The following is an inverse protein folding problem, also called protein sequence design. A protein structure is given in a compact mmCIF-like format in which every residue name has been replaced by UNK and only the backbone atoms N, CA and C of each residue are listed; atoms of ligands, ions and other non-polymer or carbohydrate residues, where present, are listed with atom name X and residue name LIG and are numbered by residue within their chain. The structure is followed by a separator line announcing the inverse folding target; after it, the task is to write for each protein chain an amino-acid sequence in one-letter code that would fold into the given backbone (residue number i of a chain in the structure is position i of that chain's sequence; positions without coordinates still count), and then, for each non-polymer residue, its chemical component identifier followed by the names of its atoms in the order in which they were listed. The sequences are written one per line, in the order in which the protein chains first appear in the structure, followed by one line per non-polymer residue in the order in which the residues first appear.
data_IF_444621259571
#
_entry.id   IF_444621259571
#
_cell.length_a   1.000
_cell.length_b   1.000
_cell.length_c   1.000
_cell.angle_alpha   90.00
_cell.angle_beta   90.00
_cell.angle_gamma   90.00
#
_symmetry.space_group_name_H-M   'P 1'
#
loop_
_entity.id
_entity.type
_entity.pdbx_description
1 polymer ?
#
# COMPACT_ATOMS: atom_id res chain seq x y z
N UNK A 1 7.25 -2.16 5.89
CA UNK A 1 6.10 -2.27 7.03
C UNK A 1 5.66 -3.73 7.30
N UNK A 2 5.58 -3.73 8.52
CA UNK A 2 5.02 -5.13 9.07
C UNK A 2 3.43 -4.56 9.31
N UNK A 3 2.71 -5.76 8.83
CA UNK A 3 1.70 -5.97 9.40
C UNK A 3 1.16 -6.96 10.11
N UNK A 4 0.78 -7.03 11.43
CA UNK A 4 0.09 -8.15 12.34
C UNK A 4 -1.25 -8.07 12.51
N UNK A 5 -1.89 -9.35 12.60
CA UNK A 5 -3.28 -9.37 13.40
C UNK A 5 -2.97 -10.27 14.81
N UNK A 6 -3.54 -9.81 15.71
CA UNK A 6 -3.87 -10.37 17.00
C UNK A 6 -5.05 -10.38 16.88
N UNK A 7 -5.59 -11.60 16.36
CA UNK A 7 -7.83 -12.28 17.25
C UNK A 7 -7.51 -12.49 18.69
N UNK A 8 -8.78 -11.87 19.08
CA UNK A 8 -9.14 -12.09 19.91
C UNK A 8 -10.68 -12.50 19.96
N UNK A 9 -10.46 -13.92 20.71
CA UNK A 9 -11.58 -14.66 20.95
C UNK A 9 -12.88 -13.74 21.50
N UNK A 10 -12.95 -12.25 21.97
CA UNK A 10 -14.05 -11.79 22.58
C UNK A 10 -14.59 -11.01 21.23
N UNK A 11 -15.97 -10.43 21.23
CA UNK A 11 -16.26 -10.01 20.17
C UNK A 11 -15.78 -8.16 20.58
N UNK A 12 -15.13 -7.77 20.19
CA UNK A 12 -14.90 -6.23 20.23
C UNK A 12 -14.58 -5.45 18.80
N UNK A 13 -14.61 -4.54 18.82
CA UNK A 13 -14.80 -4.13 16.90
C UNK A 13 -12.92 -4.25 17.13
N UNK A 14 -12.25 -4.41 15.74
CA UNK A 14 -11.07 -4.69 15.38
C UNK A 14 -10.41 -3.07 15.71
N UNK A 15 -9.14 -2.76 15.63
CA UNK A 15 -8.55 -1.64 16.55
C UNK A 15 -7.33 -1.54 15.55
N UNK A 16 -6.92 -0.41 15.36
CA UNK A 16 -5.91 -0.45 14.89
C UNK A 16 -4.71 0.01 15.78
N UNK A 17 -3.06 -0.30 15.86
CA UNK A 17 -2.39 0.22 16.71
C UNK A 17 -1.58 0.37 15.51
N UNK A 18 -0.39 1.52 15.93
CA UNK A 18 0.61 1.69 15.20
C UNK A 18 1.68 1.15 16.32
N UNK A 19 2.60 0.76 15.87
CA UNK A 19 4.08 0.62 16.55
C UNK A 19 5.06 1.71 15.48
N UNK A 20 5.54 3.06 15.81
CA UNK A 20 6.30 3.65 15.30
C UNK A 20 7.74 3.91 15.65
N UNK A 21 8.69 2.52 16.09
CA UNK A 21 9.68 2.69 16.20
C UNK A 21 11.02 3.33 15.50
N UNK A 22 11.29 4.22 15.38
CA UNK A 22 12.14 4.83 14.66
C UNK A 22 11.58 5.65 13.06
N UNK A 23 10.39 5.75 12.91
CA UNK A 23 9.58 6.36 11.85
C UNK A 23 8.68 7.42 12.34
N UNK A 24 8.27 8.77 11.77
CA UNK A 24 7.63 9.46 12.16
C UNK A 24 6.50 9.63 10.91
N UNK A 25 5.41 9.01 11.37
CA UNK A 25 4.09 9.57 10.63
C UNK A 25 3.71 10.81 10.81
N UNK A 26 3.48 11.64 9.53
CA UNK A 26 3.06 12.98 9.26
C UNK A 26 1.28 12.64 9.40
N UNK A 27 0.61 13.61 9.57
CA UNK A 27 -1.05 14.04 10.32
C UNK A 27 -1.40 13.13 8.62
N UNK A 28 -1.25 13.72 7.53
CA UNK A 28 -1.76 13.13 6.43
C UNK A 28 -1.64 11.39 6.13
N UNK A 29 -0.57 10.96 5.96
CA UNK A 29 -0.23 9.71 6.32
C UNK A 29 -0.90 9.11 7.55
N UNK A 30 -0.91 9.24 8.35
CA UNK A 30 -2.12 8.86 9.71
C UNK A 30 -3.27 8.78 9.08
N UNK A 31 -4.50 9.71 8.75
CA UNK A 31 -5.41 9.62 8.28
C UNK A 31 -5.37 8.81 6.91
N UNK A 32 -4.79 8.58 6.09
CA UNK A 32 -4.90 7.80 4.84
C UNK A 32 -4.46 6.16 5.50
N UNK A 33 -3.81 6.13 6.18
CA UNK A 33 -3.84 4.95 6.74
C UNK A 33 -4.38 4.33 7.89
N UNK A 34 -5.92 5.58 8.31
CA UNK A 34 -6.90 5.32 8.66
C UNK A 34 -7.92 5.26 7.95
N UNK A 35 -8.22 5.55 6.85
CA UNK A 35 -8.96 5.92 5.79
C UNK A 35 -8.83 3.95 4.67
N UNK A 36 -7.87 3.81 5.16
CA UNK A 36 -7.43 2.42 3.74
C UNK A 36 -7.49 1.26 5.20
N UNK A 37 -7.44 1.80 6.25
CA UNK A 37 -7.97 0.48 7.66
C UNK A 37 -9.63 0.71 7.30
N UNK A 38 -10.30 1.08 7.67
CA UNK A 38 -11.72 1.65 7.40
C UNK A 38 -12.09 1.05 6.09
N UNK A 39 -11.47 0.98 4.82
CA UNK A 39 -11.61 0.66 3.83
C UNK A 39 -11.83 -0.97 3.43
N UNK A 40 -10.42 -1.21 4.28
CA UNK A 40 -10.63 -2.34 4.20
C UNK A 40 -11.61 -3.55 5.06
N UNK A 41 -11.63 -2.75 5.89
CA UNK A 41 -13.19 -3.23 7.11
C UNK A 41 -14.24 -3.73 6.46
N UNK A 42 -14.06 -2.15 5.51
CA UNK A 42 -15.69 -2.82 4.69
C UNK A 42 -15.52 -3.46 3.72
N UNK A 43 -14.84 -3.54 3.00
CA UNK A 43 -14.28 -4.40 1.79
C UNK A 43 -14.48 -6.23 2.29
N UNK A 44 -14.33 -6.17 3.17
CA UNK A 44 -14.13 -7.78 4.21
C UNK A 44 -15.56 -7.68 5.36
N UNK A 45 -16.24 -7.64 4.97
CA UNK A 45 -17.43 -7.61 5.76
C UNK A 45 -17.96 -9.05 5.96
N UNK A 46 -17.69 -9.87 5.57
CA UNK A 46 -18.04 -11.33 5.31
C UNK A 46 -16.92 -11.85 6.41
N UNK A 47 -15.94 -11.25 7.19
CA UNK A 47 -14.61 -11.89 7.80
C UNK A 47 -15.60 -11.39 9.05
N UNK A 48 -14.83 -11.98 10.61
CA UNK A 48 -14.98 -11.47 11.72
C UNK A 48 -14.08 -10.44 11.93
N UNK A 49 -13.93 -9.49 12.06
CA UNK A 49 -12.89 -8.46 12.63
C UNK A 49 -13.18 -8.25 14.00
N UNK A 50 -12.00 -9.08 14.47
CA UNK A 50 -11.78 -8.82 16.14
C UNK A 50 -10.42 -8.72 16.99
N UNK A 51 -10.33 -8.09 17.43
CA UNK A 51 -9.03 -8.04 17.97
C UNK A 51 -8.07 -6.65 17.67
N UNK A 52 -6.76 -6.89 17.35
CA UNK A 52 -6.10 -5.73 16.92
C UNK A 52 -4.78 -5.45 15.83
N UNK A 53 -5.00 -4.95 14.56
CA UNK A 53 -4.42 -4.71 13.75
C UNK A 53 -2.94 -3.61 14.07
N UNK A 54 -1.79 -4.97 14.16
CA UNK A 54 -0.63 -4.07 14.45
C UNK A 54 0.34 -3.63 13.05
N UNK A 55 0.46 -2.41 13.00
CA UNK A 55 1.66 -1.83 11.96
C UNK A 55 2.83 -1.24 12.41
N UNK A 56 3.69 -2.24 12.08
CA UNK A 56 4.83 -1.85 12.21
C UNK A 56 5.83 -0.89 11.51
N UNK A 57 6.62 0.38 11.37
CA UNK A 57 7.48 0.83 10.25
C UNK A 57 8.54 -0.11 10.96
N UNK A 58 9.86 -0.23 10.13
CA UNK A 58 10.97 -0.88 10.13
C UNK A 58 11.80 0.31 9.29
N UNK A 59 12.70 0.56 10.03
CA UNK A 59 13.26 1.48 9.44
C UNK A 59 15.29 1.43 9.77
N UNK A 60 16.16 1.47 9.47
CA UNK A 60 17.40 1.50 9.32
C UNK A 60 18.18 2.94 9.55
N UNK A 61 17.50 4.08 9.78
CA UNK A 61 17.39 5.02 9.96
C UNK A 61 16.40 5.92 10.40
N UNK A 62 16.28 6.64 11.79
CA UNK A 62 15.33 7.66 12.01
C UNK A 62 14.71 8.76 10.24
N UNK A 63 13.64 8.16 10.54
CA UNK A 63 12.78 8.53 8.74
C UNK A 63 11.76 9.34 9.44
N UNK A 64 11.43 10.51 8.70
CA UNK A 64 9.85 11.16 8.65
C UNK A 64 9.57 11.00 7.35
N UNK A 65 8.13 10.65 7.35
CA UNK A 65 7.12 10.37 6.06
C UNK A 65 5.76 10.93 6.06
N UNK A 66 5.50 11.71 5.29
CA UNK A 66 3.97 12.11 5.25
C UNK A 66 3.50 11.95 3.97
N UNK A 67 2.12 12.25 3.56
CA UNK A 67 1.40 12.54 2.50
C UNK A 67 0.67 11.23 2.13
N UNK A 68 -0.50 11.13 1.23
CA UNK A 68 -1.07 10.23 1.08
C UNK A 68 -0.66 9.20 -0.12
N UNK A 69 0.35 9.30 -0.49
CA UNK A 69 0.56 8.35 -1.80
C UNK A 69 0.79 6.69 -1.17
N UNK A 70 1.03 6.24 -0.15
CA UNK A 70 0.47 4.99 0.51
C UNK A 70 -0.49 4.76 0.67
N UNK A 71 -2.03 5.30 0.71
CA UNK A 71 -3.08 5.23 1.12
C UNK A 71 -3.69 3.30 0.25
N UNK A 72 -3.09 3.71 -1.16
CA UNK A 72 -3.44 2.40 -1.65
C UNK A 72 -2.66 0.98 -1.08
N UNK A 73 -0.94 1.21 -1.07
CA UNK A 73 -0.58 -0.07 -0.61
C UNK A 73 -1.04 -0.59 0.87
N UNK A 74 -1.45 0.65 1.70
CA UNK A 74 -1.85 0.08 3.12
C UNK A 74 -3.00 -0.44 2.93
N UNK A 75 -4.45 -0.25 1.89
CA UNK A 75 -5.66 -0.83 1.62
C UNK A 75 -5.26 -2.50 1.16
N UNK A 76 -4.29 -2.70 0.24
CA UNK A 76 -4.36 -3.73 -0.12
C UNK A 76 -3.67 -4.64 1.22
N UNK A 77 -2.52 -4.17 1.79
CA UNK A 77 -2.21 -4.67 2.80
C UNK A 77 -3.21 -5.00 4.07
N UNK A 78 -3.97 -4.42 4.44
CA UNK A 78 -4.77 -4.73 5.30
C UNK A 78 -5.85 -5.40 4.76
N UNK A 79 -6.45 -5.44 3.87
CA UNK A 79 -7.18 -7.12 3.13
C UNK A 79 -6.21 -8.01 3.07
N UNK A 80 -5.74 -8.24 2.77
CA UNK A 80 -4.68 -9.05 2.64
C UNK A 80 -4.44 -10.00 4.09
N UNK A 81 -4.22 -9.17 5.04
CA UNK A 81 -4.29 -9.49 6.31
C UNK A 81 -5.12 -10.00 6.69
N UNK A 82 -6.57 -9.24 6.45
CA UNK A 82 -8.33 -9.87 7.16
C UNK A 82 -8.64 -11.06 6.80
N UNK A 83 -7.60 -11.22 5.41
CA UNK A 83 -8.09 -12.18 4.16
C UNK A 83 -7.29 -13.58 4.45
N UNK A 84 -5.84 -13.69 5.37
CA UNK A 84 -5.25 -14.46 5.38
C UNK A 84 -4.10 -14.22 4.04
N UNK A 85 -4.74 -13.78 3.38
CA UNK A 85 -3.32 -13.73 1.54
C UNK A 85 -1.89 -13.23 1.88
N UNK A 86 -1.03 -13.38 1.30
CA UNK A 86 0.15 -13.21 1.42
C UNK A 86 0.58 -12.32 -0.46
N UNK A 87 1.07 -11.19 0.62
CA UNK A 87 1.35 -10.28 -0.53
C UNK A 87 2.80 -10.92 -1.23
N UNK A 88 2.82 -11.08 -2.38
CA UNK A 88 4.25 -11.56 -2.98
C UNK A 88 5.03 -10.70 -3.05
N UNK A 89 6.25 -10.83 -2.71
CA UNK A 89 7.95 -10.34 -2.98
C UNK A 89 7.69 -9.47 -3.89
N UNK A 90 8.60 -8.50 -3.99
CA UNK A 90 9.21 -7.63 -5.46
C UNK A 90 8.47 -6.99 -6.20
N UNK A 91 7.11 -6.99 -5.46
CA UNK A 91 6.28 -5.73 -6.01
C UNK A 91 5.61 -4.70 -5.12
N UNK A 92 5.84 -3.53 -6.22
CA UNK A 92 5.37 -2.16 -4.91
C UNK A 92 4.01 -1.93 -5.46
N UNK A 93 3.54 -0.98 -4.61
CA UNK A 93 2.82 -0.16 -4.78
C UNK A 93 2.71 1.63 -4.50
N UNK A 94 2.12 2.27 -5.46
CA UNK A 94 2.09 4.12 -5.36
C UNK A 94 1.04 4.36 -5.63
N UNK A 95 0.06 5.18 -4.48
CA UNK A 95 -1.70 5.43 -5.70
C UNK A 95 -2.13 6.34 -3.63
N UNK A 96 -2.81 7.14 -4.41
CA UNK A 96 -3.61 6.99 -3.23
C UNK A 96 -4.81 6.24 -3.33
N UNK A 97 -5.86 6.34 -1.83
CA UNK A 97 -6.80 5.77 -1.96
C UNK A 97 -8.21 7.00 -2.32
N UNK A 98 -9.31 6.36 -2.97
CA UNK A 98 -10.26 7.33 -3.50
C UNK A 98 -11.22 6.81 -3.44
N UNK A 99 -12.56 7.33 -3.30
CA UNK A 99 -13.95 6.83 -2.63
C UNK A 99 -13.93 5.30 -3.63
N UNK A 100 -14.43 4.83 -3.60
CA UNK A 100 -15.16 3.67 -4.58
C UNK A 100 -14.00 2.43 -4.61
N UNK A 101 -13.03 2.95 -3.95
CA UNK A 101 -11.54 1.85 -4.26
C UNK A 101 -10.55 2.35 -5.90
N UNK A 102 -10.79 3.49 -5.84
CA UNK A 102 -9.85 3.84 -6.99
C UNK A 102 -8.45 4.13 -6.25
N UNK A 103 -7.42 4.55 -7.25
CA UNK A 103 -6.11 4.45 -6.75
C UNK A 103 -5.95 6.07 -7.65
N UNK A 104 -6.13 7.02 -7.04
CA UNK A 104 -5.77 8.03 -7.27
C UNK A 104 -3.79 8.76 -7.09
N UNK A 105 -3.71 9.74 -8.32
CA UNK A 105 -2.58 10.24 -8.90
C UNK A 105 -1.47 10.76 -7.61
N UNK A 106 -0.17 10.69 -7.72
CA UNK A 106 0.58 10.76 -7.12
C UNK A 106 1.80 11.60 -7.54
N UNK A 107 2.47 12.24 -6.80
CA UNK A 107 4.71 12.66 -7.58
C UNK A 107 4.91 12.35 -7.01
N UNK A 108 6.01 12.20 -7.76
CA UNK A 108 7.73 11.73 -7.45
C UNK A 108 7.82 10.33 -8.06
N UNK A 109 7.02 9.99 -9.20
CA UNK A 109 6.94 8.49 -9.74
C UNK A 109 8.25 8.11 -9.99
N UNK A 110 9.14 8.86 -10.91
CA UNK A 110 10.54 8.62 -10.88
C UNK A 110 11.50 8.18 -9.98
N UNK A 111 11.49 8.61 -8.86
CA UNK A 111 12.18 8.82 -8.03
C UNK A 111 12.13 7.22 -6.85
N UNK A 112 10.20 7.33 -6.79
CA UNK A 112 10.14 5.86 -5.99
C UNK A 112 10.09 5.03 -6.70
N UNK A 113 10.32 4.70 -7.96
CA UNK A 113 10.50 3.48 -9.05
C UNK A 113 12.01 3.33 -8.64
N UNK A 114 13.11 4.12 -9.08
CA UNK A 114 14.57 4.27 -8.90
C UNK A 114 14.92 3.70 -7.32
N UNK A 115 13.63 4.33 -6.16
CA UNK A 115 14.07 3.50 -4.87
C UNK A 115 13.44 2.34 -4.67
N UNK A 116 12.33 1.53 -5.31
CA UNK A 116 12.02 0.50 -5.43
C UNK A 116 12.86 -0.42 -5.97
N UNK A 117 13.20 -0.30 -7.06
CA UNK A 117 14.65 -0.71 -7.63
C UNK A 117 15.73 -0.89 -7.14
N UNK A 118 16.45 0.29 -6.09
CA UNK A 118 17.38 0.22 -5.18
C UNK A 118 16.87 -1.08 -4.23
N UNK A 119 15.67 -1.25 -3.77
CA UNK A 119 15.69 -2.09 -2.31
C UNK A 119 14.97 -3.20 -3.01
N UNK A 120 15.51 -3.89 -4.27
CA UNK A 120 15.67 -5.10 -4.52
C UNK A 120 13.90 -5.40 -5.91
N UNK A 121 13.08 -4.13 -5.50
CA UNK A 121 11.72 -4.88 -6.32
C UNK A 121 11.76 -4.73 -7.96
N UNK A 122 11.34 -5.50 -8.70
CA UNK A 122 11.04 -5.96 -9.91
C UNK A 122 9.82 -5.38 -10.25
N UNK A 123 8.58 -5.14 -9.68
CA UNK A 123 7.48 -4.46 -10.32
C UNK A 123 7.20 -3.07 -9.84
N UNK A 124 6.73 -2.05 -10.15
CA UNK A 124 6.02 -1.18 -9.52
C UNK A 124 4.71 -0.90 -10.12
N UNK A 125 3.79 -0.92 -9.29
CA UNK A 125 2.09 -0.32 -9.72
C UNK A 125 1.97 1.07 -9.38
N UNK A 126 1.44 1.71 -10.54
CA UNK A 126 1.30 3.45 -10.63
C UNK A 126 -0.13 3.74 -10.95
N UNK A 127 -0.82 4.46 -10.41
CA UNK A 127 -1.87 5.12 -10.83
C UNK A 127 -2.29 5.24 -12.34
N UNK A 128 -3.04 4.51 -12.61
CA UNK A 128 -3.57 4.72 -14.31
C UNK A 128 -3.54 6.52 -15.17
N UNK A 129 -2.62 6.33 -16.10
CA UNK A 129 -2.39 7.68 -16.79
C UNK A 129 -1.38 8.31 -16.53
N UNK A 130 -0.50 7.80 -15.47
CA UNK A 130 0.54 8.50 -15.20
C UNK A 130 2.05 7.83 -15.81
N UNK A 131 1.39 6.77 -16.67
CA UNK A 131 3.08 6.44 -17.48
C UNK A 131 3.66 7.31 -18.01
N UNK A 132 3.09 8.09 -18.61
CA UNK A 132 3.42 9.68 -19.47
C UNK A 132 2.99 10.85 -18.95
N UNK A 133 4.00 11.70 -18.97
CA UNK A 133 3.62 12.64 -18.30
C UNK A 133 4.86 14.19 -19.16
N UNK A 134 4.15 15.44 -18.96
CA UNK A 134 5.15 16.48 -19.47
C UNK A 134 6.72 16.24 -18.91
N UNK A 135 6.70 15.63 -17.65
CA UNK A 135 7.91 15.54 -16.61
C UNK A 135 8.56 14.40 -17.00
N UNK A 136 8.33 12.96 -17.02
CA UNK A 136 8.82 11.96 -17.49
C UNK A 136 8.00 10.88 -18.35
N UNK A 137 8.74 10.04 -18.53
CA UNK A 137 8.03 8.65 -19.35
C UNK A 137 8.43 7.87 -18.70
N UNK A 138 7.71 6.94 -17.77
CA UNK A 138 7.83 5.94 -17.35
C UNK A 138 8.27 4.41 -17.53
N UNK A 139 7.99 4.28 -19.23
CA UNK A 139 8.09 3.06 -20.08
C UNK A 139 9.75 3.14 -20.32
N UNK A 140 9.95 4.41 -20.57
CA UNK A 140 11.67 4.28 -20.99
C UNK A 140 12.07 4.01 -19.38
N UNK A 141 11.99 4.62 -18.48
CA UNK A 141 12.59 4.39 -17.40
C UNK A 141 12.24 2.84 -16.73
N UNK A 142 11.43 2.93 -17.29
CA UNK A 142 11.42 0.83 -16.90
C UNK A 142 12.01 0.33 -17.96
N UNK A 143 12.54 0.36 -19.15
CA UNK A 143 13.68 -0.35 -19.30
C UNK A 143 14.94 0.05 -19.29
N UNK A 144 15.28 1.22 -18.75
CA UNK A 144 16.46 1.69 -18.36
C UNK A 144 17.23 0.64 -16.89
N UNK A 145 15.96 1.28 -15.92
CA UNK A 145 16.30 0.31 -14.91
C UNK A 145 16.02 -1.45 -14.86
N UNK A 146 15.61 -1.41 -15.88
CA UNK A 146 15.04 -3.27 -16.24
C UNK A 146 14.35 -3.75 -15.18
N UNK A 147 13.16 -2.77 -14.80
CA UNK A 147 11.79 -2.84 -13.74
C UNK A 147 10.91 -2.84 -14.36
N UNK A 148 9.25 -3.80 -13.93
CA UNK A 148 8.61 -3.29 -14.70
C UNK A 148 7.62 -2.72 -14.38
N UNK A 149 6.94 -1.85 -14.64
CA UNK A 149 5.57 -0.35 -14.39
C UNK A 149 4.51 -0.71 -14.76
N UNK A 150 3.85 -0.91 -14.12
CA UNK A 150 2.00 -1.83 -14.44
C UNK A 150 0.88 -0.33 -14.20
N UNK A 151 0.57 0.42 -14.60
CA UNK A 151 -0.89 1.01 -14.35
C UNK A 151 -1.98 0.14 -13.89
N UNK A 152 -2.31 0.75 -12.30
CA UNK A 152 -3.53 -0.02 -11.75
C UNK A 152 -4.57 1.12 -11.69
N UNK A 153 -5.95 0.99 -11.59
CA UNK A 153 -7.04 1.97 -11.61
C UNK A 153 -7.33 1.38 -10.01
N UNK A 154 -7.60 0.50 -9.91
CA UNK A 154 -8.52 -0.13 -8.47
C UNK A 154 -7.96 -0.62 -7.52
N UNK A 155 -7.91 -0.77 -6.34
CA UNK A 155 -7.69 -1.79 -5.04
C UNK A 155 -7.69 -3.25 -5.86
N UNK A 156 -9.10 -3.33 -6.33
CA UNK A 156 -9.36 -5.13 -6.63
C UNK A 156 -7.88 -5.35 -7.50
N UNK A 157 -7.60 -4.56 -8.85
CA UNK A 157 -6.58 -4.37 -10.07
C UNK A 157 -5.44 -4.93 -9.18
N UNK A 158 -4.86 -4.04 -8.09
CA UNK A 158 -3.69 -4.15 -7.49
C UNK A 158 -3.71 -4.78 -6.55
N UNK A 159 -5.09 -5.55 -5.84
CA UNK A 159 -4.69 -6.85 -4.66
C UNK A 159 -4.45 -8.16 -5.41
N UNK A 160 -5.08 -8.18 -7.24
CA UNK A 160 -4.66 -9.15 -7.87
C UNK A 160 -3.27 -9.45 -8.18
N UNK A 161 -2.69 -8.43 -8.74
CA UNK A 161 -1.22 -8.23 -9.26
C UNK A 161 -0.43 -8.29 -8.22
N UNK A 162 -0.47 -8.55 -6.30
CA UNK A 162 0.27 -8.06 -5.49
C UNK A 162 0.05 -9.52 -4.96
N UNK A 163 -1.35 -10.21 -4.92
CA UNK A 163 -1.13 -11.71 -4.19
C UNK A 163 -1.45 -12.80 -5.17
N UNK A 164 -1.93 -12.58 -6.28
CA UNK A 164 -2.56 -13.50 -7.30
C UNK A 164 -3.64 -13.95 -6.96
N UNK A 165 -4.63 -13.45 -6.28
CA UNK A 165 -5.76 -14.19 -5.68
C UNK A 165 -7.25 -12.54 -5.81
N UNK A 166 -8.03 -12.86 -6.26
CA UNK A 166 -9.51 -12.15 -6.49
C UNK A 166 -10.00 -11.55 -4.94
N UNK A 167 -10.27 -10.40 -4.67
CA UNK A 167 -10.72 -9.78 -3.76
C UNK A 167 -12.01 -10.09 -3.36
#
# INVERSE_FOLDING_TARGET
MLLGWDRKSVPSPVQLQMNIAGVRYGKTQLGSMAQAFDYAVERTTGLSHTGTVVVQGITYRPTGTDGPSAGAVMAVGFIATFKGDRIQRGTALTGTLEPGGRIGWVGAIPDKIRAAKREGYHTVLVPRGQLHSAHWNLVELSFQLNITVKEVDTIDEAYLLMTGKNL
#
